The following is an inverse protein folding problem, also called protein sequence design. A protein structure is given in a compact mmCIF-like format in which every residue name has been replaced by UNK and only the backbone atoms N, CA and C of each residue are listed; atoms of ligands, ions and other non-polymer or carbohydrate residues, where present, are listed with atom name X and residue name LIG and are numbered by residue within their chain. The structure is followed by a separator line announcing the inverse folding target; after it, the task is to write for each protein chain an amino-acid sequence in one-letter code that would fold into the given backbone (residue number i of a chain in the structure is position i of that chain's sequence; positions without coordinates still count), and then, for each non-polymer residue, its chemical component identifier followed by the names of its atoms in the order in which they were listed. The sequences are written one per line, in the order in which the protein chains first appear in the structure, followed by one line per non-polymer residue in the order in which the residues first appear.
data_IF_628500193479
#
_entry.id   IF_628500193479
#
_cell.length_a   1.000
_cell.length_b   1.000
_cell.length_c   1.000
_cell.angle_alpha   90.00
_cell.angle_beta   90.00
_cell.angle_gamma   90.00
#
_symmetry.space_group_name_H-M   'P 1'
#
loop_
_entity.id
_entity.type
_entity.pdbx_description
1 polymer ?
#
# COMPACT_ATOMS: atom_id res chain seq x y z
N UNK A 1 -15.70 -79.97 0.49
CA UNK A 1 -16.37 -79.75 -0.51
C UNK A 1 -15.82 -78.38 -0.84
N UNK A 2 -14.88 -78.72 -1.84
CA UNK A 2 -14.44 -79.77 -3.15
C UNK A 2 -13.46 -79.12 -4.00
N UNK A 3 -12.79 -80.27 -4.70
CA UNK A 3 -12.12 -80.52 -5.67
C UNK A 3 -11.53 -78.82 -6.72
N UNK A 4 -10.26 -79.14 -6.62
CA UNK A 4 -9.13 -79.04 -7.89
C UNK A 4 -9.16 -78.48 -9.14
N UNK A 5 -8.18 -78.04 -10.00
CA UNK A 5 -7.46 -79.33 -10.42
C UNK A 5 -6.15 -77.95 -10.62
N UNK A 6 -4.97 -78.79 -10.86
CA UNK A 6 -3.49 -78.37 -10.99
C UNK A 6 -2.69 -78.34 -12.81
N UNK A 7 -1.62 -78.47 -12.52
CA UNK A 7 -0.35 -77.69 -13.17
C UNK A 7 0.17 -77.65 -14.62
N UNK A 8 1.20 -77.08 -15.15
CA UNK A 8 2.07 -77.22 -15.97
C UNK A 8 3.36 -76.27 -16.33
N UNK A 9 4.55 -76.65 -16.00
CA UNK A 9 6.32 -76.22 -16.47
C UNK A 9 5.84 -75.11 -17.32
N UNK A 10 7.17 -74.10 -17.11
CA UNK A 10 8.34 -74.30 -16.88
C UNK A 10 9.21 -74.82 -18.40
N UNK A 11 10.05 -74.38 -18.95
CA UNK A 11 11.87 -73.62 -18.93
C UNK A 11 11.78 -72.29 -19.36
N UNK A 12 13.56 -71.90 -19.58
CA UNK A 12 13.57 -71.40 -18.96
C UNK A 12 15.30 -70.26 -19.85
N UNK A 13 16.44 -69.83 -19.23
CA UNK A 13 17.50 -69.34 -19.89
C UNK A 13 17.25 -67.60 -20.54
N UNK A 14 18.43 -66.90 -20.70
CA UNK A 14 19.43 -66.36 -19.79
C UNK A 14 20.58 -65.48 -20.56
N UNK A 15 20.91 -64.48 -19.92
CA UNK A 15 22.69 -64.04 -19.95
C UNK A 15 23.29 -63.80 -21.74
N UNK A 16 24.11 -62.87 -21.66
CA UNK A 16 24.81 -61.90 -20.74
C UNK A 16 25.23 -60.57 -21.05
N UNK A 17 25.76 -59.68 -20.43
CA UNK A 17 26.39 -58.38 -20.66
C UNK A 17 27.60 -58.23 -21.54
N UNK A 18 27.85 -56.90 -22.36
CA UNK A 18 29.25 -56.14 -21.85
C UNK A 18 28.91 -55.05 -23.12
N UNK A 19 30.33 -54.09 -22.47
CA UNK A 19 30.44 -52.59 -22.23
C UNK A 19 31.00 -52.48 -23.97
N UNK A 20 31.83 -51.39 -24.65
CA UNK A 20 32.05 -50.95 -25.19
C UNK A 20 32.33 -49.03 -25.18
N UNK A 21 32.92 -48.10 -25.38
CA UNK A 21 32.76 -46.92 -25.57
C UNK A 21 34.18 -46.59 -26.95
N UNK A 22 34.28 -45.02 -27.49
CA UNK A 22 33.83 -43.83 -27.14
C UNK A 22 33.61 -43.21 -28.76
N UNK A 23 33.37 -42.58 -28.70
CA UNK A 23 33.11 -41.35 -30.11
C UNK A 23 33.21 -39.74 -29.91
N UNK A 24 33.72 -39.02 -31.15
CA UNK A 24 33.97 -37.48 -30.51
C UNK A 24 33.09 -36.85 -31.62
N UNK A 25 32.73 -35.68 -31.17
CA UNK A 25 32.78 -34.55 -31.87
C UNK A 25 32.22 -33.88 -33.13
N UNK A 26 31.56 -32.76 -33.30
CA UNK A 26 31.39 -31.67 -33.47
C UNK A 26 30.49 -30.50 -32.69
N UNK A 27 30.91 -29.36 -32.74
CA UNK A 27 30.03 -28.16 -32.19
C UNK A 27 29.69 -27.37 -33.08
N UNK A 28 28.92 -26.27 -32.79
CA UNK A 28 28.63 -25.03 -33.34
C UNK A 28 27.71 -25.05 -34.25
N UNK A 29 26.16 -24.33 -33.68
CA UNK A 29 25.35 -23.78 -34.71
C UNK A 29 24.76 -22.73 -33.48
N UNK A 30 25.41 -21.78 -33.08
CA UNK A 30 24.46 -20.72 -32.35
C UNK A 30 23.60 -19.86 -33.14
N UNK A 31 22.49 -19.83 -32.66
CA UNK A 31 21.40 -19.23 -33.15
C UNK A 31 21.11 -17.70 -32.57
N UNK A 32 21.12 -16.56 -32.90
CA UNK A 32 21.19 -15.27 -32.53
C UNK A 32 19.69 -15.18 -31.62
N UNK A 33 20.12 -14.87 -30.39
CA UNK A 33 18.43 -14.44 -29.82
C UNK A 33 18.42 -12.84 -30.50
N UNK A 34 17.20 -13.02 -30.86
CA UNK A 34 17.01 -10.90 -31.27
C UNK A 34 17.04 -10.82 -29.73
N UNK A 35 17.28 -9.43 -29.58
CA UNK A 35 17.13 -8.13 -28.91
C UNK A 35 14.98 -8.04 -28.84
N UNK A 36 14.93 -8.37 -27.98
CA UNK A 36 13.22 -8.09 -28.01
C UNK A 36 13.23 -6.95 -26.54
N UNK A 37 13.92 -5.80 -27.80
CA UNK A 37 13.44 -4.01 -26.93
C UNK A 37 12.65 -4.35 -25.85
N UNK A 38 12.43 -4.32 -24.48
CA UNK A 38 11.45 -4.10 -24.10
C UNK A 38 10.92 -2.82 -23.47
N UNK A 39 9.94 -2.62 -23.99
CA UNK A 39 10.11 -0.77 -23.52
C UNK A 39 9.14 -0.70 -22.41
N UNK A 40 9.97 0.29 -21.57
CA UNK A 40 9.54 0.27 -20.25
C UNK A 40 8.18 1.03 -19.58
N UNK A 41 6.83 0.29 -19.71
CA UNK A 41 5.60 0.52 -19.48
C UNK A 41 5.21 0.57 -17.81
N UNK A 42 5.68 1.46 -17.26
CA UNK A 42 5.06 1.88 -15.72
C UNK A 42 3.86 1.44 -15.16
N UNK A 43 3.29 0.57 -14.68
CA UNK A 43 2.34 -0.01 -14.28
C UNK A 43 1.71 0.93 -12.33
N UNK A 44 1.16 2.25 -13.38
CA UNK A 44 0.29 2.83 -12.27
C UNK A 44 -0.04 2.48 -10.62
N UNK A 45 -0.05 4.06 -10.47
CA UNK A 45 -0.44 3.66 -8.44
C UNK A 45 -1.64 4.08 -9.11
N UNK A 46 -2.23 4.90 -9.52
CA UNK A 46 -3.53 5.55 -9.74
C UNK A 46 -4.07 5.65 -10.98
N UNK A 47 -5.34 4.97 -11.35
CA UNK A 47 -5.61 5.17 -12.90
C UNK A 47 -7.11 5.27 -12.22
N UNK A 48 -8.20 5.64 -12.43
CA UNK A 48 -9.63 6.11 -12.37
C UNK A 48 -9.99 5.58 -13.49
N UNK A 49 -11.25 4.46 -13.66
CA UNK A 49 -11.92 4.46 -14.88
C UNK A 49 -12.25 5.47 -15.53
N UNK A 50 -12.16 5.82 -16.84
CA UNK A 50 -12.64 6.32 -17.72
C UNK A 50 -14.06 6.45 -17.81
N UNK A 51 -15.19 6.89 -17.92
CA UNK A 51 -16.95 6.04 -18.26
C UNK A 51 -16.78 5.60 -19.27
N UNK A 52 -17.52 4.59 -18.96
CA UNK A 52 -18.14 3.79 -20.07
C UNK A 52 -19.32 3.89 -20.66
N UNK A 53 -19.04 4.46 -21.53
CA UNK A 53 -20.23 4.92 -22.50
C UNK A 53 -21.31 4.15 -22.59
N UNK A 54 -22.50 4.20 -22.87
CA UNK A 54 -23.84 2.67 -22.85
C UNK A 54 -23.55 3.11 -24.39
N UNK A 55 -23.14 1.96 -24.78
CA UNK A 55 -23.61 1.13 -26.10
C UNK A 55 -24.90 0.47 -26.16
N UNK A 56 -26.06 1.30 -26.52
CA UNK A 56 -27.09 0.69 -27.18
C UNK A 56 -26.57 -0.54 -27.58
N UNK A 57 -27.34 -1.88 -27.22
CA UNK A 57 -27.79 -2.63 -28.73
C UNK A 57 -29.09 -2.25 -29.36
N UNK A 58 -28.59 -2.90 -30.36
CA UNK A 58 -29.38 -2.83 -31.98
C UNK A 58 -28.86 -3.51 -32.88
N UNK A 59 -29.72 -4.24 -33.27
CA UNK A 59 -29.56 -5.58 -33.76
C UNK A 59 -29.05 -5.93 -35.18
N UNK A 60 -28.50 -7.35 -34.89
CA UNK A 60 -27.80 -8.29 -36.77
C UNK A 60 -27.03 -7.82 -37.55
N UNK A 61 -26.04 -8.20 -38.16
CA UNK A 61 -26.00 -8.53 -39.17
C UNK A 61 -24.64 -9.79 -39.35
N UNK A 62 -24.29 -10.85 -40.35
CA UNK A 62 -23.80 -11.90 -40.26
C UNK A 62 -22.08 -12.05 -40.79
N UNK A 63 -21.22 -13.02 -40.88
CA UNK A 63 -20.40 -13.59 -41.03
C UNK A 63 -18.96 -12.65 -41.87
N UNK A 64 -17.63 -12.55 -40.97
CA UNK A 64 -16.97 -13.63 -42.19
C UNK A 64 -15.59 -14.17 -41.19
N UNK A 65 -14.81 -14.85 -41.28
CA UNK A 65 -13.43 -15.52 -40.95
C UNK A 65 -12.04 -14.94 -40.68
N UNK A 66 -11.82 -14.92 -39.47
CA UNK A 66 -10.42 -14.38 -39.45
C UNK A 66 -9.71 -15.01 -38.31
N UNK A 67 -9.26 -15.89 -38.07
CA UNK A 67 -8.44 -16.50 -36.90
C UNK A 67 -6.94 -15.91 -36.74
N UNK A 68 -7.18 -14.31 -36.12
CA UNK A 68 -5.62 -13.49 -35.12
C UNK A 68 -6.06 -14.32 -33.75
N UNK A 69 -4.03 -15.21 -33.76
CA UNK A 69 -3.86 -15.28 -33.29
C UNK A 69 -3.50 -14.66 -31.64
N UNK A 70 -4.95 -14.37 -30.99
CA UNK A 70 -4.68 -13.37 -29.76
C UNK A 70 -3.57 -13.94 -28.55
N UNK A 71 -2.24 -13.04 -28.74
CA UNK A 71 -1.17 -13.34 -27.95
C UNK A 71 -1.68 -12.85 -26.49
N UNK A 72 -1.55 -13.56 -25.53
CA UNK A 72 -2.21 -13.46 -23.89
C UNK A 72 -1.92 -12.46 -23.63
N UNK A 73 -3.82 -11.59 -23.54
CA UNK A 73 -3.89 -10.45 -22.61
C UNK A 73 -3.45 -10.77 -21.21
N UNK A 74 -2.02 -10.48 -21.06
CA UNK A 74 -1.50 -10.21 -19.37
C UNK A 74 -2.67 -9.89 -18.72
N UNK A 75 -3.13 -10.67 -17.33
CA UNK A 75 -4.54 -9.87 -16.54
C UNK A 75 -3.94 -9.01 -15.76
N UNK A 76 -4.28 -7.54 -16.16
CA UNK A 76 -3.93 -6.69 -15.34
C UNK A 76 -3.94 -6.92 -13.69
N UNK A 77 -2.86 -6.13 -13.06
CA UNK A 77 -2.92 -6.50 -11.50
C UNK A 77 -3.92 -6.30 -10.54
N UNK A 78 -4.02 -6.92 -10.14
CA UNK A 78 -5.89 -7.41 -9.35
C UNK A 78 -5.47 -5.80 -8.16
N UNK A 79 -6.26 -5.01 -8.62
CA UNK A 79 -6.84 -4.17 -7.52
C UNK A 79 -7.29 -3.92 -6.53
N UNK A 80 -6.45 -3.97 -5.25
CA UNK A 80 -6.74 -4.40 -3.97
C UNK A 80 -7.69 -2.79 -3.30
N UNK A 81 -8.86 -3.22 -3.78
CA UNK A 81 -9.84 -2.17 -3.72
C UNK A 81 -10.72 -2.10 -1.93
N UNK A 82 -10.22 -3.68 -1.38
CA UNK A 82 -10.32 -2.93 0.49
C UNK A 82 -9.54 -2.24 1.41
N UNK A 83 -8.38 -2.19 0.75
CA UNK A 83 -7.84 -1.32 1.50
C UNK A 83 -7.76 0.20 1.42
N UNK A 84 -8.58 0.62 0.03
CA UNK A 84 -9.15 1.89 0.13
C UNK A 84 -10.74 2.23 1.20
N UNK A 85 -11.06 1.09 0.81
CA UNK A 85 -11.99 1.32 2.22
C UNK A 85 -11.44 1.02 3.90
N UNK A 86 -10.83 0.23 3.61
CA UNK A 86 -10.51 0.40 5.66
C UNK A 86 -9.90 2.12 5.77
N UNK A 87 -9.20 2.97 4.53
CA UNK A 87 -8.75 4.16 4.78
C UNK A 87 -10.08 4.94 4.79
N UNK A 88 -11.19 4.87 4.56
CA UNK A 88 -12.10 5.32 4.03
C UNK A 88 -13.07 5.19 5.56
N UNK A 89 -13.13 4.33 5.96
CA UNK A 89 -13.85 3.67 7.56
C UNK A 89 -12.43 4.33 8.53
N UNK A 90 -11.49 4.60 8.14
CA UNK A 90 -10.34 5.32 9.35
C UNK A 90 -11.14 7.34 9.17
N UNK A 91 -11.18 7.27 7.83
CA UNK A 91 -11.52 8.52 7.82
C UNK A 91 -12.76 9.37 8.46
N UNK A 92 -13.94 8.53 8.49
CA UNK A 92 -15.04 8.52 9.13
C UNK A 92 -14.95 8.72 10.36
N UNK A 93 -14.21 7.50 11.20
CA UNK A 93 -13.86 7.23 12.86
C UNK A 93 -13.71 8.91 12.90
N UNK A 94 -12.53 9.52 12.17
CA UNK A 94 -11.69 10.94 12.97
C UNK A 94 -12.86 11.80 12.88
N UNK A 95 -13.89 11.74 11.96
CA UNK A 95 -14.95 12.79 11.56
C UNK A 95 -15.53 12.22 13.36
N UNK A 96 -16.00 11.19 12.93
CA UNK A 96 -16.54 10.70 14.36
C UNK A 96 -16.25 10.93 15.78
N UNK A 97 -15.03 10.78 16.41
CA UNK A 97 -13.74 11.39 17.03
C UNK A 97 -14.22 12.76 17.50
N UNK A 98 -13.72 13.61 16.10
CA UNK A 98 -13.85 14.64 16.48
C UNK A 98 -15.06 15.92 16.37
N UNK A 99 -16.42 15.03 16.43
CA UNK A 99 -17.35 15.90 16.33
C UNK A 99 -17.90 16.50 17.85
N UNK A 100 -17.03 15.33 18.65
CA UNK A 100 -17.61 14.88 20.01
C UNK A 100 -19.39 14.57 20.54
N UNK A 101 -19.88 14.02 19.66
CA UNK A 101 -21.75 13.64 19.79
C UNK A 101 -21.39 12.52 20.07
N UNK A 102 -20.69 11.44 19.03
CA UNK A 102 -20.61 10.15 18.44
C UNK A 102 -19.73 9.09 19.79
N UNK A 103 -20.09 8.25 20.47
CA UNK A 103 -19.06 7.22 20.97
C UNK A 103 -17.68 7.50 21.55
N UNK A 104 -18.14 8.91 22.40
CA UNK A 104 -16.78 9.66 22.69
C UNK A 104 -16.37 9.07 23.85
N UNK A 105 -16.95 7.95 24.55
CA UNK A 105 -16.06 6.98 25.30
C UNK A 105 -14.69 6.23 24.68
N UNK A 106 -14.80 6.14 23.70
CA UNK A 106 -14.34 5.08 22.45
C UNK A 106 -12.82 6.12 22.36
N UNK A 107 -11.77 5.77 22.10
CA UNK A 107 -10.27 6.40 21.04
C UNK A 107 -10.26 6.12 19.85
N UNK A 108 -12.03 6.16 18.63
CA UNK A 108 -11.95 6.11 17.81
C UNK A 108 -11.11 6.29 16.67
N UNK A 109 -10.45 8.22 17.02
CA UNK A 109 -9.80 8.90 16.82
C UNK A 109 -8.02 8.00 16.76
N UNK A 110 -7.99 7.38 17.62
CA UNK A 110 -6.86 6.77 17.79
C UNK A 110 -6.39 5.77 16.72
N UNK A 111 -7.62 4.60 16.51
CA UNK A 111 -7.69 3.28 15.77
C UNK A 111 -7.43 3.85 14.30
N UNK A 112 -7.98 5.08 14.26
CA UNK A 112 -8.03 5.55 12.80
C UNK A 112 -7.00 6.09 12.22
N UNK A 113 -6.37 6.77 13.55
CA UNK A 113 -4.81 7.42 13.23
C UNK A 113 -3.81 5.97 12.87
N UNK A 114 -4.00 5.33 14.16
CA UNK A 114 -3.19 3.79 13.56
C UNK A 114 -3.71 3.11 12.25
N UNK A 115 -4.56 3.16 11.58
CA UNK A 115 -5.19 2.43 10.71
C UNK A 115 -4.49 2.98 8.98
N UNK A 116 -4.68 4.59 9.14
CA UNK A 116 -3.46 5.60 8.22
C UNK A 116 -2.24 4.96 8.37
N UNK A 117 -1.35 4.99 9.72
CA UNK A 117 0.20 4.99 9.86
C UNK A 117 -0.13 3.47 9.17
N UNK A 118 -0.33 2.15 9.37
CA UNK A 118 -0.61 0.89 9.26
C UNK A 118 -0.65 0.65 7.55
N UNK A 119 -1.78 1.20 6.61
CA UNK A 119 -1.90 1.51 5.82
C UNK A 119 -1.34 2.14 4.68
N UNK A 120 -0.16 3.48 5.38
CA UNK A 120 0.77 3.87 4.65
C UNK A 120 1.72 3.68 4.54
N UNK A 121 2.26 3.03 5.74
CA UNK A 121 3.52 2.58 6.18
C UNK A 121 3.40 0.97 4.95
N UNK A 122 2.57 -0.16 4.78
CA UNK A 122 2.47 -1.19 4.51
C UNK A 122 2.05 -1.13 2.63
N UNK A 123 1.16 -0.33 2.44
CA UNK A 123 1.30 0.21 1.14
C UNK A 123 2.56 0.55 0.22
N UNK A 124 3.15 1.96 0.59
CA UNK A 124 4.30 2.03 0.71
C UNK A 124 5.69 1.40 0.22
N UNK A 125 6.17 0.42 1.44
CA UNK A 125 6.73 -0.32 1.74
C UNK A 125 6.76 -1.68 0.10
N UNK A 126 5.19 -2.25 -0.05
CA UNK A 126 4.77 -3.03 -1.09
C UNK A 126 5.22 -2.48 -2.50
N UNK A 127 4.76 -1.87 -2.45
CA UNK A 127 4.95 -0.80 -3.88
C UNK A 127 6.48 -0.52 -4.58
N UNK A 128 7.25 -0.11 -3.52
CA UNK A 128 8.88 0.24 -2.91
C UNK A 128 9.69 -0.81 -3.42
N UNK A 129 8.72 -2.33 -2.33
CA UNK A 129 9.75 -3.38 -2.80
C UNK A 129 9.49 -4.38 -4.00
N UNK A 130 8.65 -4.09 -4.68
CA UNK A 130 8.58 -4.28 -5.93
C UNK A 130 9.38 -3.77 -7.06
N UNK A 131 8.97 -2.26 -7.04
CA UNK A 131 10.15 -1.92 -7.79
C UNK A 131 11.39 -2.32 -7.33
N UNK A 132 12.02 -1.98 -6.28
CA UNK A 132 13.18 -2.27 -5.57
C UNK A 132 13.86 -3.97 -6.35
N UNK A 133 12.94 -5.14 -6.39
CA UNK A 133 13.32 -5.72 -6.63
C UNK A 133 13.60 -6.17 -8.50
N UNK A 134 12.84 -5.60 -9.33
CA UNK A 134 12.98 -5.59 -10.15
C UNK A 134 14.37 -4.50 -11.14
N UNK A 135 14.29 -3.19 -10.28
CA UNK A 135 15.34 -2.40 -10.24
C UNK A 135 16.81 -3.53 -9.99
N UNK A 136 17.14 -4.94 -8.87
CA UNK A 136 18.00 -5.85 -8.50
C UNK A 136 18.31 -6.69 -9.79
N UNK A 137 17.10 -7.11 -10.18
CA UNK A 137 17.24 -8.28 -11.28
C UNK A 137 17.69 -7.54 -12.58
N UNK A 138 17.18 -6.11 -13.16
CA UNK A 138 17.94 -5.68 -14.09
C UNK A 138 19.26 -4.74 -13.95
N UNK A 139 19.70 -5.41 -13.05
CA UNK A 139 21.04 -5.10 -12.00
C UNK A 139 21.09 -3.57 -12.64
N UNK A 140 20.39 -2.45 -12.03
CA UNK A 140 20.29 -1.18 -12.73
C UNK A 140 21.19 -0.34 -11.81
N UNK A 141 22.00 0.73 -12.57
CA UNK A 141 22.89 1.28 -11.72
C UNK A 141 22.18 2.05 -10.89
N UNK A 142 23.36 2.92 -9.98
CA UNK A 142 22.89 3.91 -8.99
C UNK A 142 22.24 4.71 -9.30
N UNK A 143 22.60 5.60 -10.73
CA UNK A 143 21.22 6.80 -10.79
C UNK A 143 19.88 6.76 -11.09
N UNK A 144 19.62 5.11 -11.74
CA UNK A 144 18.42 4.50 -11.87
C UNK A 144 17.62 4.25 -10.34
N UNK A 145 18.22 3.82 -9.74
CA UNK A 145 17.71 3.69 -7.81
C UNK A 145 17.80 5.48 -7.47
N UNK A 146 18.65 6.79 -7.47
CA UNK A 146 17.83 7.75 -7.28
C UNK A 146 17.26 8.30 -8.04
N UNK A 147 16.47 8.02 -9.44
CA UNK A 147 15.32 7.92 -10.06
C UNK A 147 14.36 7.68 -9.50
N UNK A 148 14.43 6.45 -9.10
CA UNK A 148 13.41 5.73 -8.42
C UNK A 148 12.67 6.25 -7.02
N UNK A 149 13.99 6.32 -6.17
CA UNK A 149 14.04 7.21 -4.88
C UNK A 149 13.55 9.00 -5.07
N UNK A 150 13.78 9.42 -6.06
CA UNK A 150 13.06 11.04 -6.43
C UNK A 150 11.97 10.77 -6.82
N UNK A 151 11.76 9.59 -7.63
CA UNK A 151 9.94 9.61 -8.43
C UNK A 151 9.05 8.92 -7.04
N UNK A 152 9.38 8.09 -6.54
CA UNK A 152 8.60 8.57 -4.69
C UNK A 152 8.29 9.11 -4.15
N UNK A 153 9.69 9.95 -3.70
CA UNK A 153 9.50 10.88 -3.26
C UNK A 153 8.55 11.86 -3.12
N UNK A 154 8.61 12.36 -5.11
CA UNK A 154 7.48 13.43 -5.86
C UNK A 154 6.37 13.12 -5.52
N UNK A 155 6.01 11.87 -5.89
CA UNK A 155 4.74 11.15 -5.78
C UNK A 155 4.24 11.09 -4.26
N UNK A 156 4.74 10.99 -3.01
CA UNK A 156 4.62 11.35 -1.75
C UNK A 156 4.20 12.79 -1.75
N UNK A 157 5.16 13.87 -1.82
CA UNK A 157 5.39 15.10 -1.83
C UNK A 157 3.73 16.07 -2.04
N UNK A 158 3.30 15.65 -3.18
CA UNK A 158 2.58 15.88 -4.03
C UNK A 158 0.98 15.19 -3.94
N UNK A 159 1.34 14.22 -2.79
CA UNK A 159 -0.03 13.59 -2.58
C UNK A 159 -0.25 14.54 -1.12
N UNK A 160 0.59 15.09 -0.15
CA UNK A 160 0.08 15.49 1.08
C UNK A 160 0.11 16.87 1.16
N UNK A 161 1.74 17.29 0.56
CA UNK A 161 2.21 18.91 0.73
C UNK A 161 1.05 19.80 0.34
N UNK A 162 0.93 19.93 -1.47
CA UNK A 162 -0.06 20.94 -1.61
C UNK A 162 -1.57 21.34 -0.98
N UNK A 163 -2.05 20.27 -0.45
CA UNK A 163 -3.54 20.35 -0.04
C UNK A 163 -2.66 21.14 1.78
N UNK A 164 -2.10 20.36 1.94
CA UNK A 164 -1.52 21.00 3.67
C UNK A 164 -1.18 22.53 3.55
N UNK A 165 -0.24 22.67 2.90
CA UNK A 165 0.57 24.28 2.25
C UNK A 165 -0.76 25.16 2.55
N UNK A 166 -1.36 24.86 1.31
CA UNK A 166 -3.06 25.88 1.00
C UNK A 166 -3.92 25.77 2.45
N UNK A 167 -3.90 24.49 2.95
CA UNK A 167 -4.63 25.02 4.30
C UNK A 167 -4.04 25.52 5.28
N UNK A 168 -3.18 25.76 5.07
CA UNK A 168 -1.99 26.63 6.37
C UNK A 168 -1.87 27.87 5.64
N UNK A 169 -1.71 28.24 4.81
CA UNK A 169 -2.33 29.72 3.90
C UNK A 169 -3.55 30.26 3.92
N UNK A 170 -4.76 29.11 3.81
CA UNK A 170 -5.77 29.48 4.46
C UNK A 170 -5.83 30.34 5.72
N UNK A 171 -6.11 29.31 6.88
CA UNK A 171 -5.52 29.77 8.78
C UNK A 171 -4.71 30.99 8.28
N UNK A 172 -3.24 31.27 7.82
CA UNK A 172 -2.62 32.34 7.59
C UNK A 172 -3.39 33.65 7.85
N UNK A 173 -4.43 33.67 6.66
CA UNK A 173 -5.21 34.56 5.87
C UNK A 173 -6.14 34.56 6.93
N UNK A 174 -6.41 34.36 7.96
CA UNK A 174 -8.10 34.13 9.06
C UNK A 174 -7.78 35.08 10.01
N UNK A 175 -8.42 35.48 10.50
CA UNK A 175 -8.37 36.44 12.08
C UNK A 175 -7.98 35.09 12.84
N UNK A 176 -7.76 35.59 14.22
CA UNK A 176 -7.24 34.79 15.03
C UNK A 176 -8.65 34.25 16.12
N UNK A 177 -9.23 34.47 16.19
CA UNK A 177 -11.01 34.03 16.36
C UNK A 177 -11.34 32.72 15.60
N UNK A 178 -11.03 33.37 14.04
CA UNK A 178 -11.92 32.52 13.17
C UNK A 178 -10.89 31.05 13.24
N UNK A 179 -9.32 31.39 13.43
CA UNK A 179 -8.62 30.33 13.53
C UNK A 179 -8.74 29.22 14.48
N UNK A 180 -9.17 29.86 15.86
CA UNK A 180 -10.09 29.35 17.05
C UNK A 180 -11.23 28.51 16.51
N UNK A 181 -12.40 29.32 15.92
CA UNK A 181 -13.70 29.09 15.81
C UNK A 181 -13.31 27.88 14.64
N UNK A 182 -12.30 27.43 13.65
CA UNK A 182 -12.78 26.68 12.68
C UNK A 182 -11.44 25.44 12.37
N UNK A 183 -10.10 25.94 13.16
CA UNK A 183 -9.13 25.14 13.69
C UNK A 183 -9.08 24.92 14.76
N UNK A 184 -9.19 25.38 15.73
CA UNK A 184 -8.94 25.41 17.01
C UNK A 184 -7.41 25.72 16.78
N UNK A 185 -6.72 26.79 16.48
CA UNK A 185 -5.76 26.84 16.95
C UNK A 185 -5.85 27.73 17.91
N UNK A 186 -5.33 27.82 19.05
CA UNK A 186 -5.29 28.41 20.44
C UNK A 186 -4.02 29.67 20.79
N UNK A 187 -4.61 30.92 21.05
CA UNK A 187 -3.69 31.44 21.13
C UNK A 187 -3.58 32.92 20.03
N UNK A 188 -3.34 34.41 20.38
CA UNK A 188 -3.82 35.16 19.69
C UNK A 188 -2.14 35.56 19.53
N UNK A 189 -2.09 36.30 18.17
CA UNK A 189 -0.84 36.37 17.63
C UNK A 189 0.43 35.10 16.97
N UNK A 190 -0.18 34.13 17.87
CA UNK A 190 0.81 32.87 18.37
C UNK A 190 1.47 32.05 16.38
N UNK A 191 -0.01 32.45 15.46
CA UNK A 191 0.72 31.32 14.14
C UNK A 191 1.35 32.31 13.58
N UNK A 192 2.37 31.47 13.66
CA UNK A 192 3.53 31.59 11.98
C UNK A 192 3.60 30.56 11.04
N UNK A 193 3.51 31.08 10.62
CA UNK A 193 3.27 30.27 9.07
C UNK A 193 4.41 29.33 8.41
N UNK A 194 5.94 29.84 8.69
CA UNK A 194 6.79 29.04 8.25
C UNK A 194 7.21 27.93 9.08
N UNK A 195 6.40 28.35 10.27
CA UNK A 195 6.47 27.21 11.05
C UNK A 195 5.60 25.86 11.10
N UNK A 196 4.77 26.13 10.87
CA UNK A 196 3.87 25.67 10.78
C UNK A 196 4.12 24.83 9.53
N UNK A 197 4.37 25.36 8.16
CA UNK A 197 5.14 25.13 7.13
C UNK A 197 6.08 23.87 6.67
N UNK A 198 6.92 24.45 8.04
CA UNK A 198 7.85 23.14 7.95
C UNK A 198 7.90 21.90 9.72
N UNK A 199 6.47 21.96 9.95
CA UNK A 199 6.33 21.10 10.77
C UNK A 199 6.88 21.40 12.34
N UNK A 200 7.26 22.93 12.77
CA UNK A 200 8.03 23.33 14.01
C UNK A 200 6.85 22.49 15.49
N UNK A 201 7.46 21.85 16.14
CA UNK A 201 7.19 20.85 17.24
C UNK A 201 5.44 21.20 17.81
N UNK A 202 5.60 23.00 17.95
CA UNK A 202 4.33 23.36 19.32
C UNK A 202 4.05 24.06 18.00
N UNK A 203 4.03 24.08 16.64
CA UNK A 203 3.03 24.76 15.52
C UNK A 203 2.17 24.02 14.91
N UNK A 204 2.32 22.51 15.17
CA UNK A 204 1.55 21.49 15.06
C UNK A 204 0.48 21.00 15.30
N UNK A 205 -0.54 22.28 14.97
CA UNK A 205 -1.75 22.61 15.64
C UNK A 205 -2.77 21.42 15.05
N UNK A 206 -3.44 21.13 15.76
CA UNK A 206 -4.99 20.34 15.78
C UNK A 206 -3.99 18.93 14.94
N UNK A 207 -5.04 18.54 13.98
CA UNK A 207 -4.61 16.98 12.96
C UNK A 207 -3.06 17.21 12.30
N UNK A 208 -2.40 18.48 12.31
CA UNK A 208 -1.30 18.27 12.00
C UNK A 208 0.28 17.40 12.25
N UNK A 209 -0.16 17.48 13.81
CA UNK A 209 0.44 16.04 14.48
C UNK A 209 1.14 15.35 13.43
N UNK A 210 0.20 14.55 13.08
CA UNK A 210 0.67 13.25 11.94
C UNK A 210 1.39 13.39 11.17
N UNK A 211 1.08 14.43 10.62
CA UNK A 211 1.95 14.60 9.17
C UNK A 211 3.61 15.00 9.07
N UNK A 212 3.96 15.20 10.22
CA UNK A 212 5.77 15.19 10.12
C UNK A 212 6.23 13.68 10.22
N UNK A 213 5.25 13.11 11.11
CA UNK A 213 5.43 11.43 11.56
C UNK A 213 5.20 10.49 10.40
N UNK A 214 4.70 10.85 9.70
CA UNK A 214 3.84 9.77 8.51
C UNK A 214 5.27 9.78 7.40
N UNK A 215 5.45 11.74 6.85
CA UNK A 215 6.46 12.17 6.18
C UNK A 215 7.88 11.57 6.67
N UNK A 216 8.32 11.63 7.79
CA UNK A 216 9.51 11.17 8.62
C UNK A 216 9.63 9.97 7.99
N UNK A 217 8.73 8.60 8.39
CA UNK A 217 8.36 7.34 8.04
C UNK A 217 8.67 7.14 6.03
N UNK A 218 8.16 7.75 5.60
CA UNK A 218 8.77 7.90 4.00
C UNK A 218 9.86 7.84 3.43
N UNK A 219 11.05 8.45 4.22
CA UNK A 219 11.95 8.51 4.32
C UNK A 219 13.35 7.58 4.93
N UNK A 220 12.33 6.54 6.18
CA UNK A 220 12.93 5.38 5.96
C UNK A 220 12.48 3.76 5.47
N UNK A 221 11.38 4.29 4.64
CA UNK A 221 11.42 3.13 4.02
C UNK A 221 11.82 2.80 2.31
N UNK A 222 12.33 3.83 1.66
CA UNK A 222 13.80 3.51 0.97
C UNK A 222 14.53 2.36 1.40
N UNK A 223 15.23 2.98 2.70
CA UNK A 223 16.59 2.15 3.70
C UNK A 223 15.85 0.45 3.97
N UNK A 224 14.91 1.02 4.82
CA UNK A 224 14.42 -0.54 5.04
C UNK A 224 14.20 -1.32 4.22
N UNK A 225 13.60 -0.67 2.77
CA UNK A 225 13.31 -2.03 2.10
C UNK A 225 14.65 -2.42 1.21
N UNK A 226 15.68 -1.75 1.01
CA UNK A 226 17.06 -1.83 0.83
C UNK A 226 17.72 -3.01 1.47
N UNK A 227 17.69 -2.64 2.82
CA UNK A 227 17.99 -3.43 3.93
C UNK A 227 17.22 -4.42 3.95
N UNK A 228 16.09 -5.36 4.41
CA UNK A 228 15.37 -6.07 3.83
C UNK A 228 15.81 -6.98 2.62
N UNK A 229 16.22 -6.47 1.48
CA UNK A 229 16.46 -6.77 0.10
C UNK A 229 18.37 -7.73 0.33
N UNK A 230 19.00 -6.78 1.06
CA UNK A 230 20.58 -7.23 1.06
C UNK A 230 20.67 -8.50 2.14
N UNK A 231 19.57 -8.62 2.97
CA UNK A 231 19.18 -9.82 3.98
C UNK A 231 19.19 -11.36 3.31
N UNK A 232 18.74 -10.68 2.19
CA UNK A 232 18.56 -12.40 1.52
C UNK A 232 17.17 -13.35 1.76
N UNK A 233 18.38 -14.47 2.29
CA UNK A 233 17.89 -15.63 2.89
C UNK A 233 17.87 -15.39 4.63
N UNK A 234 18.66 -14.70 5.29
CA UNK A 234 18.77 -14.33 6.80
C UNK A 234 17.83 -12.81 6.76
N UNK A 235 16.72 -12.42 6.02
CA UNK A 235 15.70 -11.74 6.17
C UNK A 235 14.73 -11.81 7.74
N UNK A 236 14.71 -13.44 8.48
CA UNK A 236 13.99 -13.18 9.22
C UNK A 236 14.39 -13.33 10.33
N UNK A 237 16.13 -13.16 10.40
CA UNK A 237 17.19 -13.16 11.68
C UNK A 237 17.10 -12.06 12.39
N UNK A 238 16.52 -10.57 11.89
CA UNK A 238 16.23 -9.32 12.46
C UNK A 238 14.56 -9.27 12.43
N UNK A 239 13.56 -9.86 11.85
CA UNK A 239 12.57 -9.55 11.79
C UNK A 239 12.02 -10.15 12.86
N UNK A 240 12.21 -11.47 13.68
CA UNK A 240 11.68 -12.33 14.88
C UNK A 240 11.87 -11.21 16.03
N UNK A 241 13.17 -10.97 16.27
CA UNK A 241 13.17 -9.73 17.36
C UNK A 241 12.70 -8.06 17.07
N UNK A 242 12.55 -7.52 16.10
CA UNK A 242 11.94 -6.92 15.32
C UNK A 242 10.58 -7.12 15.86
N UNK A 243 9.88 -7.79 15.45
CA UNK A 243 8.58 -8.23 15.50
C UNK A 243 8.04 -8.54 16.70
N UNK A 244 8.88 -9.15 17.73
CA UNK A 244 8.64 -9.08 19.47
C UNK A 244 8.66 -7.68 19.43
N UNK A 245 9.81 -6.79 19.03
CA UNK A 245 10.12 -5.61 20.07
C UNK A 245 8.52 -4.36 19.42
N UNK A 246 8.04 -4.68 18.39
CA UNK A 246 6.96 -4.25 17.67
C UNK A 246 5.84 -4.83 19.01
N UNK A 247 5.35 -5.67 19.43
CA UNK A 247 4.55 -6.15 20.18
C UNK A 247 4.80 -5.68 21.29
N UNK A 248 6.08 -5.95 22.08
CA UNK A 248 6.39 -5.36 23.13
C UNK A 248 6.13 -3.89 23.34
N UNK A 249 6.73 -2.71 22.76
CA UNK A 249 6.64 -1.65 22.81
C UNK A 249 5.09 -1.22 22.39
N UNK A 250 4.74 -1.96 21.18
CA UNK A 250 3.07 -1.24 21.41
C UNK A 250 1.67 -1.75 22.12
N UNK A 251 2.51 -2.03 23.74
CA UNK A 251 1.77 -3.08 23.93
C UNK A 251 2.19 -1.74 25.52
N UNK A 252 3.75 -1.30 25.74
CA UNK A 252 3.81 -1.07 27.41
C UNK A 252 4.56 0.21 26.41
N UNK A 253 4.65 0.78 25.92
CA UNK A 253 5.06 2.68 25.46
C UNK A 253 3.84 3.66 25.06
N UNK A 254 3.60 4.41 26.16
CA UNK A 254 2.66 5.32 26.16
C UNK A 254 2.48 6.44 25.22
N UNK A 255 1.34 6.38 24.63
CA UNK A 255 1.60 6.96 23.18
C UNK A 255 0.10 7.85 23.65
N UNK A 256 0.15 8.97 22.70
CA UNK A 256 -1.16 10.10 22.69
C UNK A 256 -0.78 10.72 21.49
N UNK A 257 -1.65 11.72 20.77
CA UNK A 257 -1.63 13.28 20.07
C UNK A 257 -0.71 14.06 20.86
N UNK A 258 -0.02 14.58 19.52
CA UNK A 258 1.39 15.75 19.49
C UNK A 258 2.64 14.77 20.42
N UNK A 259 2.55 13.54 20.29
CA UNK A 259 3.68 12.90 21.02
C UNK A 259 5.01 13.01 19.58
N UNK A 260 6.39 12.90 20.01
CA UNK A 260 7.51 12.31 19.36
C UNK A 260 7.11 11.47 18.11
N UNK A 261 7.79 11.41 17.25
CA UNK A 261 8.02 10.25 16.47
C UNK A 261 8.95 8.77 17.15
N UNK A 262 8.79 8.46 17.78
CA UNK A 262 9.29 7.81 18.89
C UNK A 262 8.31 6.88 19.11
N UNK A 263 7.21 6.92 20.02
CA UNK A 263 6.16 6.03 19.96
C UNK A 263 5.59 5.55 19.45
N UNK A 264 5.48 6.29 17.96
CA UNK A 264 4.78 5.43 16.77
C UNK A 264 5.31 4.59 15.98
N UNK A 265 7.03 4.63 16.39
CA UNK A 265 7.86 3.67 15.22
C UNK A 265 6.56 1.95 15.04
N UNK A 266 6.47 1.76 16.17
CA UNK A 266 6.06 0.43 16.03
C UNK A 266 4.59 -0.32 15.23
N UNK A 267 3.79 0.97 15.50
CA UNK A 267 2.47 1.17 13.97
C UNK A 267 2.91 1.24 12.76
N UNK A 268 4.26 2.46 12.03
CA UNK A 268 4.62 1.94 10.88
C UNK A 268 5.30 1.06 10.75
N UNK A 269 6.21 0.49 11.53
CA UNK A 269 7.47 -1.03 11.32
C UNK A 269 6.27 -1.80 10.93
N UNK A 270 5.06 -2.21 12.03
CA UNK A 270 4.30 -3.40 11.56
C UNK A 270 3.51 -3.32 9.95
N UNK A 271 3.29 -2.48 9.81
CA UNK A 271 2.83 -2.05 8.49
C UNK A 271 4.05 -2.43 7.74
N UNK A 272 5.21 -2.30 7.51
CA UNK A 272 5.94 -2.23 6.90
C UNK A 272 6.57 -3.84 7.03
N UNK A 273 6.82 -4.55 8.19
CA UNK A 273 6.97 -5.67 7.97
C UNK A 273 5.74 -6.61 7.30
N UNK A 274 4.67 -6.28 8.02
CA UNK A 274 3.32 -7.12 7.05
C UNK A 274 3.54 -6.97 5.51
N UNK A 275 3.62 -6.02 4.77
CA UNK A 275 4.18 -6.01 3.01
C UNK A 275 5.15 -6.67 2.90
N UNK A 276 6.54 -7.23 3.66
CA UNK A 276 7.24 -7.90 3.57
C UNK A 276 6.98 -9.42 3.81
N UNK A 277 6.39 -9.64 4.79
CA UNK A 277 5.69 -11.24 5.28
C UNK A 277 5.01 -11.46 3.84
N UNK A 278 4.18 -10.46 3.63
CA UNK A 278 2.99 -11.25 2.38
C UNK A 278 3.68 -11.21 1.02
N UNK A 279 4.56 -10.39 0.97
CA UNK A 279 5.28 -10.65 -0.35
C UNK A 279 6.19 -11.97 -0.65
N UNK A 280 6.79 -12.12 0.53
CA UNK A 280 7.46 -13.25 0.79
C UNK A 280 6.76 -14.47 0.51
N UNK A 281 5.48 -14.39 1.13
CA UNK A 281 4.66 -15.78 1.02
C UNK A 281 3.91 -15.44 0.02
N UNK A 282 3.48 -14.51 -0.76
CA UNK A 282 2.99 -14.48 -2.03
C UNK A 282 4.01 -14.66 -3.38
N UNK A 283 4.84 -14.69 -2.91
CA UNK A 283 5.89 -15.52 -3.83
C UNK A 283 6.46 -16.61 -3.39
N UNK A 284 6.21 -17.27 -2.25
CA UNK A 284 6.49 -18.42 -1.74
C UNK A 284 5.51 -19.61 -2.70
N UNK A 285 3.92 -18.74 -2.38
CA UNK A 285 2.92 -19.82 -2.89
C UNK A 285 3.35 -19.69 -4.48
N UNK A 286 3.56 -18.78 -5.00
CA UNK A 286 3.55 -19.14 -6.24
C UNK A 286 4.61 -19.97 -7.00
N UNK A 287 5.90 -19.96 -6.13
CA UNK A 287 6.59 -20.52 -6.44
C UNK A 287 6.94 -22.67 -6.06
N UNK A 288 5.64 -22.59 -5.32
CA UNK A 288 5.37 -24.10 -5.18
C UNK A 288 4.09 -24.26 -5.73
N UNK A 289 3.54 -23.32 -6.94
CA UNK A 289 2.66 -23.83 -6.97
C UNK A 289 1.45 -23.93 -5.97
N UNK A 290 1.32 -23.31 -5.02
CA UNK A 290 0.41 -23.77 -3.42
C UNK A 290 -0.83 -23.21 -4.00
N UNK A 291 -1.49 -24.60 -3.76
CA UNK A 291 -3.00 -24.17 -4.02
C UNK A 291 -3.75 -23.91 -2.13
N UNK A 292 -4.84 -23.12 -1.77
CA UNK A 292 -5.34 -23.40 -0.96
C UNK A 292 -6.15 -24.57 -0.25
N UNK A 293 -5.95 -25.44 0.14
CA UNK A 293 -6.93 -26.84 0.44
C UNK A 293 -8.00 -26.33 1.14
N UNK A 294 -8.35 -27.00 2.22
CA UNK A 294 -9.80 -26.76 2.47
C UNK A 294 -9.10 -26.62 4.14
N UNK A 295 -8.42 -27.40 4.39
CA UNK A 295 -7.78 -27.07 6.33
C UNK A 295 -6.90 -25.83 5.97
N UNK A 296 -6.23 -25.06 5.05
CA UNK A 296 -6.09 -24.02 4.62
C UNK A 296 -6.51 -22.93 4.85
N UNK A 297 -7.58 -22.94 4.32
CA UNK A 297 -8.40 -22.13 4.49
C UNK A 297 -9.06 -22.10 5.58
N UNK A 298 -9.73 -22.69 6.05
CA UNK A 298 -10.38 -22.96 7.62
C UNK A 298 -9.22 -22.08 8.70
N UNK A 299 -7.88 -22.59 8.85
CA UNK A 299 -6.84 -22.11 9.16
C UNK A 299 -6.58 -20.81 9.41
N UNK A 300 -6.64 -20.18 7.97
CA UNK A 300 -6.86 -18.66 7.72
C UNK A 300 -7.87 -17.87 7.86
N UNK A 301 -9.03 -18.38 7.66
CA UNK A 301 -10.19 -17.59 8.14
C UNK A 301 -10.34 -18.01 10.14
N UNK A 302 -9.04 -18.62 10.97
CA UNK A 302 -9.55 -18.72 11.98
C UNK A 302 -9.02 -17.55 12.28
N UNK A 303 -7.78 -17.84 11.66
CA UNK A 303 -6.39 -16.66 12.51
C UNK A 303 -7.41 -14.99 12.01
N UNK A 304 -7.88 -14.71 10.64
CA UNK A 304 -8.65 -13.07 10.69
C UNK A 304 -9.86 -13.42 11.53
N UNK A 305 -10.43 -14.32 11.94
CA UNK A 305 -12.14 -13.72 12.65
C UNK A 305 -11.44 -13.24 14.02
N UNK A 306 -10.23 -14.46 14.64
CA UNK A 306 -9.70 -14.22 15.70
C UNK A 306 -8.67 -12.79 16.15
N UNK A 307 -8.17 -11.87 15.05
CA UNK A 307 -7.40 -11.28 14.42
C UNK A 307 -8.42 -9.93 14.74
N UNK A 308 -9.70 -10.37 14.07
CA UNK A 308 -11.21 -9.61 13.61
C UNK A 308 -11.44 -9.34 15.14
N UNK A 309 -12.30 -10.11 16.35
CA UNK A 309 -12.56 -10.23 17.06
C UNK A 309 -11.31 -9.31 18.23
N UNK A 310 -10.75 -9.87 18.21
CA UNK A 310 -9.38 -8.73 19.34
C UNK A 310 -9.28 -7.40 18.65
N UNK A 311 -9.22 -7.70 16.89
CA UNK A 311 -9.02 -5.45 17.01
C UNK A 311 -10.40 -4.69 17.71
N UNK A 312 -11.37 -5.41 17.71
CA UNK A 312 -12.79 -4.72 17.84
C UNK A 312 -13.36 -5.38 19.01
N UNK A 313 -12.38 -5.94 20.20
CA UNK A 313 -11.86 -5.72 21.40
C UNK A 313 -11.56 -4.60 21.92
N UNK A 314 -10.62 -4.62 21.82
CA UNK A 314 -9.25 -3.54 21.60
C UNK A 314 -10.06 -1.82 21.48
N UNK A 315 -10.46 -1.91 20.10
CA UNK A 315 -11.23 -0.84 19.46
C UNK A 315 -12.47 -0.11 20.21
N UNK A 316 -13.38 -1.34 20.98
CA UNK A 316 -14.39 -0.88 21.44
C UNK A 316 -14.50 -1.41 22.90
N UNK A 317 -13.48 -1.20 24.03
CA UNK A 317 -13.59 -1.58 25.35
C UNK A 317 -13.66 -3.00 25.91
N UNK A 318 -13.87 -4.07 25.07
CA UNK A 318 -13.73 -5.33 25.52
C UNK A 318 -15.21 -5.77 24.51
N UNK A 319 -15.74 -5.21 23.82
CA UNK A 319 -17.04 -5.32 23.33
C UNK A 319 -17.25 -6.94 23.17
N UNK A 320 -16.32 -7.68 23.18
CA UNK A 320 -16.70 -9.11 22.77
C UNK A 320 -16.10 -10.57 24.39
N UNK A 321 -15.23 -9.61 25.05
CA UNK A 321 -14.67 -9.89 26.23
C UNK A 321 -15.36 -10.23 27.83
N UNK A 322 -16.09 -8.77 27.92
CA UNK A 322 -17.20 -8.38 28.86
C UNK A 322 -18.32 -9.28 29.13
N UNK A 323 -18.34 -10.49 28.40
CA UNK A 323 -18.94 -11.63 28.68
C UNK A 323 -18.32 -13.30 28.55
N UNK A 324 -16.97 -13.12 28.38
CA UNK A 324 -16.31 -14.08 28.34
C UNK A 324 -15.09 -14.10 29.19
N UNK A 325 -14.75 -12.92 29.06
CA UNK A 325 -13.17 -12.76 30.11
C UNK A 325 -12.65 -11.46 30.44
N UNK A 326 -11.95 -11.10 31.59
CA UNK A 326 -11.51 -9.61 31.54
C UNK A 326 -10.36 -9.00 30.28
N UNK A 327 -11.11 -8.02 29.85
CA UNK A 327 -10.07 -7.00 28.91
C UNK A 327 -8.50 -7.44 28.99
N UNK A 328 -7.75 -8.11 28.40
CA UNK A 328 -6.02 -8.20 29.01
C UNK A 328 -5.20 -7.23 28.74
N UNK A 329 -6.21 -6.62 27.09
CA UNK A 329 -5.01 -5.09 27.28
C UNK A 329 -4.97 -4.37 28.30
N UNK A 330 -3.52 -3.87 28.62
CA UNK A 330 -3.47 -2.67 29.77
C UNK A 330 -4.28 -1.57 29.67
N UNK A 331 -4.52 -1.39 30.81
CA UNK A 331 -5.83 -0.29 31.11
C UNK A 331 -5.39 1.16 31.31
N UNK A 332 -3.98 0.87 30.81
CA UNK A 332 -3.09 2.19 30.45
C UNK A 332 -3.83 3.17 30.07
N UNK A 333 -3.29 4.88 30.31
CA UNK A 333 -4.22 5.68 29.49
C UNK A 333 -3.63 5.85 28.31
N UNK A 334 -3.87 5.97 27.25
CA UNK A 334 -3.17 6.52 25.78
C UNK A 334 -4.07 6.24 24.68
N UNK A 335 -3.38 5.84 23.65
CA UNK A 335 -3.70 5.43 22.19
C UNK A 335 -3.48 3.80 22.47
N UNK A 336 -4.66 3.12 21.60
CA UNK A 336 -4.58 1.59 21.79
C UNK A 336 -4.19 0.82 20.85
N UNK A 337 -2.83 0.21 20.98
CA UNK A 337 -2.29 -0.15 19.82
C UNK A 337 -3.08 -1.19 18.92
N UNK A 338 -3.75 -1.35 17.60
CA UNK A 338 -4.28 -2.26 17.11
C UNK A 338 -3.80 -2.29 15.71
N UNK A 339 -2.51 -2.00 15.84
CA UNK A 339 -1.58 -2.12 14.33
C UNK A 339 -1.37 -3.52 14.20
N UNK A 340 -0.88 -4.50 14.87
CA UNK A 340 -0.34 -5.77 14.80
C UNK A 340 -1.89 -6.67 13.95
N UNK A 341 -3.28 -6.54 15.12
CA UNK A 341 -3.88 -7.14 13.97
C UNK A 341 -4.70 -6.47 13.10
N UNK A 342 -4.53 -5.25 12.84
CA UNK A 342 -4.96 -5.13 11.58
C UNK A 342 -3.83 -5.31 10.00
N UNK A 343 -2.66 -5.39 10.82
CA UNK A 343 -1.98 -5.95 9.66
C UNK A 343 -2.13 -7.65 9.62
N UNK A 344 -2.18 -8.44 10.35
CA UNK A 344 -2.82 -9.63 9.87
C UNK A 344 -3.89 -9.99 8.99
N UNK A 345 -5.36 -8.82 9.64
CA UNK A 345 -6.39 -8.63 8.72
C UNK A 345 -6.13 -8.24 7.45
N UNK A 346 -5.35 -7.38 7.18
CA UNK A 346 -4.65 -6.61 5.78
C UNK A 346 -3.90 -8.14 5.06
N UNK A 347 -2.84 -9.39 5.50
CA UNK A 347 -1.95 -9.96 4.83
C UNK A 347 -3.12 -11.21 4.29
N UNK A 348 -4.24 -11.59 5.77
CA UNK A 348 -5.15 -12.26 5.27
C UNK A 348 -5.70 -12.35 4.19
N UNK A 349 -6.80 -11.07 4.21
CA UNK A 349 -7.47 -10.62 2.78
C UNK A 349 -6.40 -10.66 1.65
N UNK A 350 -5.32 -9.92 1.51
CA UNK A 350 -4.20 -10.15 0.32
C UNK A 350 -3.97 -11.38 0.11
N UNK A 351 -3.93 -12.29 1.43
CA UNK A 351 -3.52 -13.86 0.28
C UNK A 351 -5.07 -14.82 0.07
N UNK A 352 -6.21 -14.59 0.89
CA UNK A 352 -7.40 -14.75 0.24
C UNK A 352 -8.47 -13.76 0.36
N UNK A 353 -8.91 -13.37 -0.97
CA UNK A 353 -10.19 -12.33 -0.23
C UNK A 353 -11.01 -12.86 0.40
N UNK A 354 -12.19 -12.29 1.43
CA UNK A 354 -13.21 -12.84 1.67
C UNK A 354 -14.47 -12.04 1.45
N UNK A 355 -15.62 -12.11 2.53
CA UNK A 355 -16.91 -11.28 2.79
C UNK A 355 -16.31 -9.62 3.24
N UNK A 356 -15.00 -9.78 3.67
CA UNK A 356 -14.44 -8.49 4.43
C UNK A 356 -13.67 -7.25 3.30
N UNK A 357 -12.98 -8.11 2.23
CA UNK A 357 -12.61 -7.65 1.47
C UNK A 357 -13.94 -7.42 0.42
N UNK A 358 -14.67 -7.96 0.16
CA UNK A 358 -16.24 -7.49 -0.75
C UNK A 358 -17.53 -5.84 0.07
N UNK A 359 -16.93 -6.25 1.50
CA UNK A 359 -17.67 -5.11 2.73
C UNK A 359 -17.19 -3.37 2.54
N UNK A 360 -15.39 -3.91 2.57
CA UNK A 360 -14.70 -2.92 2.43
C UNK A 360 -14.21 -2.17 0.87
N UNK A 361 -14.58 -3.13 0.16
CA UNK A 361 -15.00 -2.66 -1.54
C UNK A 361 -15.80 -2.57 -1.64
N UNK A 362 -16.91 -1.73 -0.70
CA UNK A 362 -18.19 -1.08 -0.95
C UNK A 362 -17.84 0.41 -1.76
N UNK A 363 -18.61 1.15 -2.55
CA UNK A 363 -18.50 2.12 -3.37
C UNK A 363 -18.20 3.60 -2.23
N UNK A 364 -19.25 3.46 -1.45
CA UNK A 364 -19.13 4.66 -0.52
C UNK A 364 -18.05 4.56 0.30
N UNK A 365 -17.42 3.32 0.53
CA UNK A 365 -15.71 2.94 1.52
C UNK A 365 -14.66 3.68 0.78
N UNK A 366 -15.03 3.11 -0.34
CA UNK A 366 -13.94 3.77 -1.56
C UNK A 366 -14.01 4.76 -1.49
N UNK A 367 -14.73 5.58 -1.33
CA UNK A 367 -14.67 7.11 -2.56
C UNK A 367 -14.65 8.38 -1.42
N UNK A 368 -14.41 7.42 -0.04
CA UNK A 368 -13.87 7.96 1.23
C UNK A 368 -13.01 7.92 1.62
N UNK A 369 -12.38 6.69 0.87
CA UNK A 369 -10.66 6.37 1.00
C UNK A 369 -9.96 7.06 0.29
N UNK A 370 -10.71 7.26 -1.00
CA UNK A 370 -9.82 8.22 -1.99
C UNK A 370 -9.38 9.80 -1.90
N UNK A 371 -10.96 10.20 -0.70
CA UNK A 371 -10.52 11.56 -1.03
C UNK A 371 -10.22 11.68 0.54
N UNK A 372 -9.88 10.16 1.52
CA UNK A 372 -9.60 10.36 2.97
C UNK A 372 -8.40 11.49 3.16
N UNK A 373 -7.78 11.46 3.05
CA UNK A 373 -6.75 13.19 3.04
C UNK A 373 -7.55 14.26 3.10
N UNK A 374 -7.77 14.22 1.93
CA UNK A 374 -8.82 16.09 2.45
C UNK A 374 -10.09 16.09 3.59
N UNK A 375 -10.65 14.91 3.75
CA UNK A 375 -11.74 14.61 4.73
C UNK A 375 -10.55 15.03 6.04
N UNK A 376 -9.61 13.93 6.50
CA UNK A 376 -8.44 14.41 7.63
C UNK A 376 -7.95 15.48 7.65
N UNK A 377 -7.62 16.24 6.89
CA UNK A 377 -7.03 17.30 6.49
C UNK A 377 -8.21 18.56 6.96
N UNK A 378 -9.44 18.49 6.20
CA UNK A 378 -10.25 19.64 6.36
C UNK A 378 -11.45 19.48 7.34
N UNK A 379 -11.87 18.38 8.09
CA UNK A 379 -13.00 18.36 8.53
C UNK A 379 -13.72 19.16 9.62
N UNK A 380 -12.22 19.54 10.33
CA UNK A 380 -12.56 20.76 11.62
C UNK A 380 -13.36 22.31 11.14
N UNK A 381 -12.85 22.18 9.77
CA UNK A 381 -13.54 23.70 9.19
C UNK A 381 -15.42 23.02 9.54
N UNK A 382 -15.80 22.17 9.31
CA UNK A 382 -17.13 21.69 9.23
C UNK A 382 -17.49 21.83 10.56
N UNK A 383 -16.99 20.67 11.70
CA UNK A 383 -16.87 20.36 12.96
C UNK A 383 -17.33 21.79 13.78
N UNK A 384 -16.01 22.61 13.71
CA UNK A 384 -15.63 23.67 14.85
C UNK A 384 -16.90 24.81 14.20
N UNK A 385 -17.48 24.88 13.28
CA UNK A 385 -18.40 25.59 12.09
C UNK A 385 -19.71 25.70 13.65
N UNK A 386 -19.67 26.63 14.16
CA UNK A 386 -20.84 27.40 14.77
C UNK A 386 -21.97 27.20 14.36
N UNK A 387 -22.61 27.50 13.31
CA UNK A 387 -23.87 27.61 12.22
C UNK A 387 -24.41 25.91 12.59
N UNK A 388 -22.73 24.83 12.24
CA UNK A 388 -23.65 23.45 11.92
C UNK A 388 -23.49 22.78 13.48
N UNK A 389 -22.79 23.41 13.96
CA UNK A 389 -22.72 23.01 15.42
C UNK A 389 -23.94 23.29 16.92
N UNK A 390 -25.05 24.36 16.65
CA UNK A 390 -25.32 24.94 16.92
C UNK A 390 -26.95 24.61 16.18
N UNK A 391 -27.08 23.67 15.43
CA UNK A 391 -28.64 23.11 14.54
C UNK A 391 -28.88 21.86 15.77
N UNK A 392 -30.29 22.10 16.47
CA UNK A 392 -30.94 21.92 17.74
C UNK A 392 -30.68 20.46 17.17
N UNK A 393 -31.65 19.74 16.33
CA UNK A 393 -32.04 18.23 15.61
C UNK A 393 -30.37 17.77 15.71
N UNK A 394 -30.23 16.35 16.21
CA UNK A 394 -29.24 16.03 15.99
C UNK A 394 -28.79 15.17 14.61
N UNK A 395 -29.84 14.89 13.82
CA UNK A 395 -30.07 14.86 12.72
C UNK A 395 -29.61 15.68 11.61
N UNK A 396 -30.47 16.46 12.45
CA UNK A 396 -29.65 17.51 11.05
C UNK A 396 -28.23 17.78 11.10
N UNK A 397 -27.64 17.72 12.55
CA UNK A 397 -26.29 17.85 12.47
C UNK A 397 -25.39 16.97 12.15
N UNK A 398 -25.47 15.58 12.30
CA UNK A 398 -25.52 14.58 11.69
C UNK A 398 -25.10 14.53 10.25
N UNK A 399 -26.26 14.56 9.31
CA UNK A 399 -26.72 14.71 7.83
C UNK A 399 -25.83 15.95 7.35
N UNK A 400 -25.89 17.13 7.81
CA UNK A 400 -24.86 18.69 7.89
C UNK A 400 -23.21 18.29 7.83
N UNK A 401 -22.99 17.87 8.83
CA UNK A 401 -21.45 17.39 8.89
C UNK A 401 -20.78 16.63 8.41
N UNK A 402 -21.19 15.31 7.62
CA UNK A 402 -20.95 14.56 6.68
C UNK A 402 -21.10 14.72 4.99
N UNK A 403 -22.03 15.35 5.37
CA UNK A 403 -22.63 15.98 4.03
C UNK A 403 -21.43 16.90 3.80
N UNK A 404 -21.64 18.20 4.26
CA UNK A 404 -21.00 19.19 4.09
C UNK A 404 -18.80 18.67 4.25
N UNK A 405 -18.47 17.72 5.13
CA UNK A 405 -17.47 17.41 4.77
C UNK A 405 -16.90 16.71 3.33
N UNK A 406 -18.36 15.95 3.31
CA UNK A 406 -18.32 14.78 1.67
C UNK A 406 -18.01 16.32 0.81
N UNK A 407 -18.60 17.46 0.64
CA UNK A 407 -18.52 17.90 0.15
C UNK A 407 -17.19 18.80 -0.26
N UNK A 408 -16.84 19.45 0.85
CA UNK A 408 -15.24 19.98 1.28
C UNK A 408 -14.53 19.36 0.79
N UNK A 409 -14.55 18.26 1.18
CA UNK A 409 -13.21 16.95 0.74
C UNK A 409 -13.51 16.54 -0.47
N UNK A 410 -14.62 16.31 -1.22
CA UNK A 410 -14.36 15.98 -2.66
C UNK A 410 -14.08 16.79 -3.21
N UNK A 411 -14.69 18.44 -3.23
CA UNK A 411 -13.81 19.53 -4.00
C UNK A 411 -12.56 20.43 -4.22
N UNK A 412 -12.02 19.77 -2.63
CA UNK A 412 -10.56 19.78 -2.62
C UNK A 412 -9.69 18.74 -2.70
N UNK A 413 -10.58 17.84 -3.24
CA UNK A 413 -9.65 16.74 -4.16
C UNK A 413 -9.51 16.69 -5.56
N UNK A 414 -10.58 17.38 -6.02
CA UNK A 414 -10.63 17.71 -7.27
C UNK A 414 -9.74 18.59 -7.82
N UNK A 415 -9.78 19.71 -7.00
CA UNK A 415 -9.56 21.32 -6.85
C UNK A 415 -7.58 21.15 -7.15
N UNK A 416 -7.45 20.19 -5.36
CA UNK A 416 -5.97 20.61 -5.47
C UNK A 416 -5.11 19.19 -6.02
N UNK A 417 -5.75 18.16 -4.81
CA UNK A 417 -5.07 16.69 -4.41
C UNK A 417 -4.88 15.79 -6.10
N UNK A 418 -5.99 16.15 -6.52
CA UNK A 418 -5.69 14.94 -8.21
C UNK A 418 -4.69 15.75 -8.83
N UNK A 419 -5.08 17.18 -9.40
CA UNK A 419 -4.13 17.98 -10.01
C UNK A 419 -2.47 17.85 -9.41
N UNK A 420 -2.34 17.92 -8.08
CA UNK A 420 -0.95 17.73 -8.02
C UNK A 420 -0.48 16.28 -7.77
N UNK A 421 -1.57 15.20 -8.04
CA UNK A 421 -0.74 13.82 -8.55
C UNK A 421 -0.61 13.39 -10.20
N UNK A 422 -1.30 14.74 -10.61
CA UNK A 422 -0.70 14.65 -12.35
C UNK A 422 -0.12 15.05 -12.33
N UNK A 423 0.28 16.31 -11.92
CA UNK A 423 2.05 16.79 -11.83
C UNK A 423 2.96 15.70 -11.19
N UNK A 424 3.05 15.16 -10.52
CA UNK A 424 3.69 14.03 -10.02
C UNK A 424 3.73 13.12 -11.12
N UNK A 425 2.67 12.68 -11.99
CA UNK A 425 3.03 11.70 -12.63
C UNK A 425 3.88 12.39 -13.95
N UNK A 426 3.51 13.76 -14.17
CA UNK A 426 4.61 14.37 -15.40
C UNK A 426 6.24 14.63 -14.91
N UNK A 427 6.50 14.59 -13.16
CA UNK A 427 7.44 14.45 -13.27
C UNK A 427 8.28 13.14 -13.23
N UNK A 428 7.38 11.99 -13.18
CA UNK A 428 7.74 10.36 -13.46
C UNK A 428 8.48 10.69 -15.09
N UNK A 429 7.41 11.01 -15.83
CA UNK A 429 7.80 10.71 -17.10
C UNK A 429 8.64 11.41 -17.26
N UNK A 430 9.25 12.96 -17.13
CA UNK A 430 10.25 13.41 -16.46
C UNK A 430 11.98 13.03 -16.80
N UNK A 431 11.83 12.33 -15.74
CA UNK A 431 12.73 11.33 -14.64
C UNK A 431 13.64 10.67 -15.92
N UNK A 432 12.08 9.41 -16.06
CA UNK A 432 12.16 8.62 -16.91
C UNK A 432 13.06 8.66 -18.62
N UNK A 433 12.34 10.00 -18.85
CA UNK A 433 13.09 10.38 -19.56
C UNK A 433 14.77 10.87 -19.85
N UNK A 434 14.85 11.34 -18.87
CA UNK A 434 16.49 11.70 -18.45
C UNK A 434 17.18 10.48 -18.22
N UNK A 435 16.02 9.25 -17.82
CA UNK A 435 16.88 8.17 -17.72
C UNK A 435 17.64 7.57 -18.93
N UNK A 436 16.33 7.77 -19.80
CA UNK A 436 16.54 7.25 -21.11
C UNK A 436 18.08 8.01 -21.75
N UNK A 437 18.34 9.08 -21.88
CA UNK A 437 18.88 9.99 -21.84
C UNK A 437 20.73 9.62 -21.42
N UNK A 438 20.19 9.70 -20.45
CA UNK A 438 21.33 9.05 -19.86
C UNK A 438 22.43 7.76 -20.23
N UNK A 439 21.40 6.50 -21.05
CA UNK A 439 22.06 5.69 -21.72
C UNK A 439 22.73 5.52 -22.79
N UNK A 440 22.17 6.85 -23.98
CA UNK A 440 22.40 7.27 -25.16
C UNK A 440 23.85 7.76 -25.24
N UNK A 441 24.13 8.87 -23.97
CA UNK A 441 25.96 8.90 -23.77
C UNK A 441 26.96 7.99 -23.40
N UNK A 442 26.65 6.74 -23.02
CA UNK A 442 27.14 5.78 -22.44
C UNK A 442 27.53 4.32 -23.22
N UNK A 443 26.98 4.49 -24.86
CA UNK A 443 27.79 3.89 -25.81
C UNK A 443 28.71 4.98 -26.27
N UNK A 444 29.78 4.57 -26.94
CA UNK A 444 30.71 5.11 -27.64
C UNK A 444 30.82 5.15 -28.95
N UNK A 445 30.42 5.91 -29.90
CA UNK A 445 30.35 5.72 -31.17
C UNK A 445 31.44 4.92 -31.93
N UNK A 446 31.00 3.56 -31.94
CA UNK A 446 31.82 3.00 -32.52
C UNK A 446 31.65 3.16 -34.05
N UNK A 447 32.01 4.20 -34.62
CA UNK A 447 32.40 4.20 -36.13
C UNK A 447 33.27 3.62 -37.00
N UNK A 448 32.75 2.58 -37.60
CA UNK A 448 33.11 2.37 -38.71
C UNK A 448 34.80 2.29 -38.37
N UNK A 449 35.29 0.78 -38.86
CA UNK A 449 36.71 -0.15 -39.14
C UNK A 449 36.57 0.27 -40.62
N UNK A 450 37.03 1.39 -41.33
CA UNK A 450 36.61 1.63 -42.99
C UNK A 450 37.77 0.87 -43.59
N UNK A 451 37.55 -0.16 -44.17
CA UNK A 451 38.29 -1.50 -44.77
C UNK A 451 38.67 -1.11 -46.16
N UNK A 452 39.24 -0.73 -46.87
CA UNK A 452 40.16 -1.09 -48.27
C UNK A 452 40.49 0.06 -48.73
N UNK A 453 41.79 0.08 -49.06
CA UNK A 453 42.55 0.46 -50.32
C UNK A 453 43.75 -0.01 -50.68
N UNK A 454 44.14 -0.56 -51.23
CA UNK A 454 45.53 -1.23 -51.44
C UNK A 454 45.65 -0.18 -52.39
N UNK A 455 47.12 0.31 -52.31
CA UNK A 455 47.89 1.49 -52.75
C UNK A 455 49.16 0.90 -54.45
N UNK A 456 49.59 0.91 -55.62
CA UNK A 456 49.82 0.75 -56.26
C UNK A 456 51.37 1.15 -56.01
N UNK A 457 52.54 0.78 -55.95
CA UNK A 457 53.96 1.02 -56.60
C UNK A 457 54.91 -0.33 -55.91
#
# INVERSE_FOLDING_TARGET
MGQSEGPVEVPSNGTVWQSDGPAEIPSNASTPRSDVLVSVRSVLEDEPLLVQKELTVDEEDEADEAVEETAPVLAPAAKVFFLDGIRGLAAILVVTQHSHEYMQDLNLGAIAVDSFFVLSSFLLTWLFMRKSIRLLDARAGARTWLFAVADYLSRRFFRVYPLFAITCIVLWCMTDADKDNYYLVKGTGSYDLLKTLTFEFHHRYHVFWTLPLEITYYFIIPVFVLVTLALRKFWWVPFVPAYCWVVYEGWNEYRTSHAPFRPHIPTFLAGSMAAVIFLKLDTWMKANEFEFRLVHKVVLRAIEFTAIALFLSIAFRGLFFIWVHANIAPTTPGFPFTSVLLTIIIVSEMLLPSSVSSVFGWSVLRHWGKISFSVYLLHTFVISNKSVNHQSNYYCRLFSRFGLICVLATTSYYVVEYPSQLVAKRVTKALSAQEAKGYNYALPSQCDDDAGKPADK
#
